data_IF_788397367132
#
_entry.id   IF_788397367132
#
_cell.length_a   1.000
_cell.length_b   1.000
_cell.length_c   1.000
_cell.angle_alpha   90.00
_cell.angle_beta   90.00
_cell.angle_gamma   90.00
#
_symmetry.space_group_name_H-M   'P 1'
#
loop_
_entity.id
_entity.type
_entity.pdbx_description
1 polymer ?
#
# COMPACT_ATOMS: atom_id res chain seq x y z
N UNK A 1 -0.87 12.59 -18.88
CA UNK A 1 -1.90 12.55 -18.54
C UNK A 1 -1.38 13.27 -16.99
N UNK A 2 -1.92 13.98 -15.42
CA UNK A 2 -2.18 14.32 -14.90
C UNK A 2 -2.91 13.21 -13.90
N UNK A 3 -2.61 12.90 -12.86
CA UNK A 3 -3.16 11.91 -11.96
C UNK A 3 -4.15 13.08 -11.24
N UNK A 4 -5.42 11.96 -10.49
CA UNK A 4 -6.42 12.22 -9.87
C UNK A 4 -6.39 11.88 -8.78
N UNK A 5 -7.04 12.53 -8.00
CA UNK A 5 -7.56 11.66 -6.48
C UNK A 5 -7.86 10.05 -6.30
N UNK A 6 -8.61 9.82 -7.54
CA UNK A 6 -9.14 8.22 -7.34
C UNK A 6 -7.95 7.40 -7.57
N UNK A 7 -6.75 8.04 -8.74
CA UNK A 7 -5.94 7.13 -8.79
C UNK A 7 -5.31 6.95 -7.67
N UNK A 8 -4.78 8.13 -6.77
CA UNK A 8 -4.22 7.80 -5.44
C UNK A 8 -4.72 6.60 -4.82
N UNK A 9 -6.02 6.68 -4.49
CA UNK A 9 -6.57 6.06 -3.64
C UNK A 9 -6.83 4.64 -3.73
N UNK A 10 -6.70 4.39 -5.11
CA UNK A 10 -6.55 3.36 -6.37
C UNK A 10 -5.01 2.71 -5.86
N UNK A 11 -4.08 2.66 -6.14
CA UNK A 11 -2.69 2.48 -5.68
C UNK A 11 -2.49 2.06 -3.94
N UNK A 12 -3.23 2.91 -3.27
CA UNK A 12 -3.12 2.74 -1.63
C UNK A 12 -4.04 1.18 -1.65
N UNK A 13 -5.45 1.46 -2.45
CA UNK A 13 -5.93 0.34 -2.54
C UNK A 13 -5.71 -1.00 -2.89
N UNK A 14 -4.69 -1.09 -3.63
CA UNK A 14 -4.13 -2.17 -4.67
C UNK A 14 -3.36 -2.64 -3.89
N UNK A 15 -2.03 -1.77 -3.22
CA UNK A 15 -1.18 -1.92 -2.28
C UNK A 15 -1.87 -2.89 -1.51
N UNK A 16 -2.81 -2.41 -0.36
CA UNK A 16 -3.54 -3.20 0.78
C UNK A 16 -3.94 -4.72 0.09
N UNK A 17 -4.41 -4.54 -1.26
CA UNK A 17 -5.16 -5.91 -1.68
C UNK A 17 -3.74 -6.76 -1.77
N UNK A 18 -2.77 -6.55 -2.38
CA UNK A 18 -1.40 -7.22 -2.57
C UNK A 18 -1.28 -8.15 -1.53
N UNK A 19 -0.85 -6.93 -0.42
CA UNK A 19 -0.40 -7.32 1.33
C UNK A 19 -1.44 -8.57 1.73
N UNK A 20 -2.78 -8.98 1.64
CA UNK A 20 -3.63 -9.69 2.19
C UNK A 20 -2.85 -11.25 0.72
N UNK A 21 -2.80 -10.72 -0.25
CA UNK A 21 -2.76 -11.50 -1.56
C UNK A 21 -1.32 -11.94 -1.20
N UNK A 22 -0.43 -11.65 -0.55
CA UNK A 22 0.81 -12.52 -0.41
C UNK A 22 1.07 -13.15 1.25
N UNK A 23 0.15 -12.89 1.86
CA UNK A 23 0.43 -12.54 3.36
C UNK A 23 -1.06 -14.31 3.66
N UNK A 24 -1.53 -14.48 2.31
CA UNK A 24 -2.69 -15.48 2.66
C UNK A 24 -2.88 -16.86 2.89
N UNK A 25 -3.09 -17.35 3.95
CA UNK A 25 -2.62 -18.66 4.31
C UNK A 25 -1.31 -18.71 5.13
N UNK A 26 -0.27 -17.69 5.52
CA UNK A 26 0.59 -17.63 6.10
C UNK A 26 0.55 -17.32 7.28
N UNK A 27 1.31 -18.61 8.29
CA UNK A 27 1.35 -18.46 9.79
C UNK A 27 2.30 -16.96 9.93
N UNK A 28 2.40 -16.39 10.99
CA UNK A 28 3.21 -15.23 11.97
C UNK A 28 4.95 -15.71 11.39
N UNK A 29 5.61 -16.93 12.09
CA UNK A 29 5.99 -17.19 11.83
C UNK A 29 7.02 -17.90 10.61
N UNK A 30 5.82 -18.28 9.43
CA UNK A 30 6.40 -18.25 8.33
C UNK A 30 6.20 -17.05 7.74
N UNK A 31 5.75 -16.10 7.71
CA UNK A 31 5.96 -14.60 7.08
C UNK A 31 7.08 -13.78 7.47
N UNK A 32 7.21 -14.14 9.09
CA UNK A 32 9.07 -13.78 9.45
C UNK A 32 10.11 -14.18 8.74
N UNK A 33 9.88 -15.57 8.46
CA UNK A 33 11.40 -16.32 7.61
C UNK A 33 11.06 -16.31 6.22
N UNK A 34 10.33 -15.47 5.50
CA UNK A 34 10.12 -15.85 4.40
C UNK A 34 10.35 -13.95 4.39
N UNK A 35 11.73 -13.71 4.09
CA UNK A 35 12.53 -12.25 3.47
C UNK A 35 12.08 -11.65 2.13
N UNK A 36 11.26 -12.75 1.57
CA UNK A 36 11.01 -12.30 0.01
C UNK A 36 9.61 -11.61 0.14
N UNK A 37 8.60 -12.42 0.68
CA UNK A 37 7.52 -12.23 1.17
C UNK A 37 7.27 -10.34 2.14
N UNK A 38 8.13 -10.85 3.42
CA UNK A 38 8.35 -9.73 4.46
C UNK A 38 8.82 -8.39 3.40
N UNK A 39 10.04 -8.52 2.68
CA UNK A 39 10.13 -7.41 1.24
C UNK A 39 8.96 -6.67 0.74
N UNK A 40 8.13 -7.89 -0.08
CA UNK A 40 6.93 -7.01 -0.72
C UNK A 40 5.81 -6.48 -0.04
N UNK A 41 5.58 -6.89 1.39
CA UNK A 41 4.51 -6.53 2.69
C UNK A 41 5.26 -5.27 2.79
N UNK A 42 6.48 -4.88 2.95
CA UNK A 42 7.37 -3.46 2.91
C UNK A 42 7.13 -2.43 1.81
N UNK A 43 7.13 -2.95 0.98
CA UNK A 43 6.81 -1.85 -0.09
C UNK A 43 5.54 -1.60 -0.11
N UNK A 44 4.43 -2.03 0.00
CA UNK A 44 2.61 -1.41 0.04
C UNK A 44 3.04 -0.48 1.02
N UNK A 45 3.26 -0.01 2.52
CA UNK A 45 2.87 0.94 3.07
C UNK A 45 4.25 2.19 2.43
N UNK A 46 4.76 1.95 1.83
CA UNK A 46 5.81 3.31 1.04
C UNK A 46 4.94 3.51 0.01
N UNK A 47 4.10 2.48 -1.01
CA UNK A 47 3.44 3.25 -2.09
C UNK A 47 2.28 4.04 -1.12
N UNK A 48 1.80 3.11 -0.17
CA UNK A 48 0.31 4.14 0.30
C UNK A 48 1.17 5.38 1.05
N UNK A 49 1.64 5.24 1.40
CA UNK A 49 2.29 6.55 2.04
C UNK A 49 2.60 7.84 1.27
N UNK A 50 3.33 7.38 0.07
CA UNK A 50 3.54 8.57 -1.04
C UNK A 50 2.15 8.57 -1.42
N UNK A 51 1.23 7.77 -1.82
CA UNK A 51 -0.18 8.30 -2.28
C UNK A 51 -1.11 8.95 -1.72
N UNK A 52 -0.73 9.17 -0.28
CA UNK A 52 -1.65 9.87 1.20
C UNK A 52 -0.89 11.17 1.07
N UNK A 53 0.15 11.79 0.72
CA UNK A 53 0.83 13.02 0.45
C UNK A 53 -0.49 13.61 -1.03
N UNK A 54 -0.53 13.11 -1.63
CA UNK A 54 -1.84 13.51 -2.14
C UNK A 54 -3.00 13.93 -2.25
N UNK A 55 -3.44 13.17 -1.47
CA UNK A 55 -4.92 13.56 -0.88
C UNK A 55 -4.83 14.81 0.06
N UNK A 56 -5.32 15.52 -0.65
CA UNK A 56 -5.47 17.47 0.18
C UNK A 56 -6.21 17.14 1.78
N UNK A 57 -5.60 17.64 2.69
CA UNK A 57 -6.24 17.54 3.89
C UNK A 57 -7.32 18.27 4.72
N UNK A 58 -7.87 18.46 5.32
CA UNK A 58 -9.28 18.82 5.00
C UNK A 58 -9.29 20.63 6.05
N UNK A 59 -9.27 21.13 4.73
CA UNK A 59 -8.99 22.71 4.85
C UNK A 59 -7.74 23.32 3.72
N UNK A 60 -7.18 22.44 2.82
CA UNK A 60 -6.11 23.04 1.81
C UNK A 60 -7.14 22.75 -0.07
N UNK A 61 -7.37 24.10 0.12
CA UNK A 61 -7.66 24.06 -1.45
C UNK A 61 -7.54 23.78 -2.70
N UNK A 62 -7.36 22.99 -3.09
CA UNK A 62 -6.78 22.45 -4.62
C UNK A 62 -6.25 23.33 -5.39
#
# INVERSE_FOLDING_TARGET
MSRTLKDYLEDMWNAAKEVLEFTEGMEFEEFSRDRKTVNAVLRSPEVTGEAAKKIPLEGEKR
#
